data_IF_865454354072
#
_entry.id   IF_865454354072
#
_cell.length_a   1.000
_cell.length_b   1.000
_cell.length_c   1.000
_cell.angle_alpha   90.00
_cell.angle_beta   90.00
_cell.angle_gamma   90.00
#
_symmetry.space_group_name_H-M   'P 1'
#
loop_
_entity.id
_entity.type
_entity.pdbx_description
1 polymer ?
#
# COMPACT_ATOMS: atom_id res chain seq x y z
N UNK A 1 44.77 16.59 -32.47
CA UNK A 1 43.09 17.11 -33.24
C UNK A 1 42.66 17.60 -32.16
N UNK A 2 43.12 19.32 -32.26
CA UNK A 2 43.30 20.05 -31.00
C UNK A 2 42.64 21.22 -30.93
N UNK A 3 42.52 21.58 -32.00
CA UNK A 3 41.50 22.96 -32.65
C UNK A 3 40.31 23.06 -32.43
N UNK A 4 39.41 22.31 -32.40
CA UNK A 4 38.07 22.37 -32.60
C UNK A 4 37.49 22.53 -31.08
N UNK A 5 37.94 22.42 -29.71
CA UNK A 5 37.58 22.98 -28.19
C UNK A 5 37.71 24.65 -28.13
N UNK A 6 38.29 25.36 -28.78
CA UNK A 6 38.35 26.87 -28.78
C UNK A 6 37.18 27.90 -28.97
N UNK A 7 35.64 27.08 -29.51
CA UNK A 7 34.74 28.08 -29.47
C UNK A 7 33.57 27.69 -29.13
N UNK A 8 33.91 26.87 -27.68
CA UNK A 8 32.21 26.83 -26.62
C UNK A 8 32.29 28.27 -26.14
N UNK A 9 31.14 28.93 -26.51
CA UNK A 9 30.43 29.75 -25.83
C UNK A 9 29.78 29.58 -24.63
N UNK A 10 29.76 29.90 -23.44
CA UNK A 10 28.99 29.16 -22.33
C UNK A 10 27.95 30.58 -21.96
N UNK A 11 26.26 30.51 -22.01
CA UNK A 11 25.74 31.29 -21.69
C UNK A 11 25.92 31.34 -20.09
N UNK A 12 26.30 32.42 -19.57
CA UNK A 12 25.56 33.03 -18.25
C UNK A 12 24.25 33.91 -17.90
N UNK A 13 23.58 33.66 -16.75
CA UNK A 13 22.64 34.27 -16.53
C UNK A 13 21.69 35.38 -16.97
N UNK A 14 22.63 36.65 -17.40
CA UNK A 14 22.25 37.37 -18.08
C UNK A 14 22.24 37.84 -19.76
N UNK A 15 21.79 36.27 -20.43
CA UNK A 15 21.77 36.30 -21.80
C UNK A 15 23.59 36.86 -22.66
N UNK A 16 24.58 37.14 -21.46
CA UNK A 16 25.75 37.36 -23.01
C UNK A 16 26.57 36.25 -23.03
N UNK A 17 27.05 36.09 -23.62
CA UNK A 17 28.09 34.85 -24.17
C UNK A 17 29.54 35.15 -24.06
N UNK A 18 30.34 34.96 -23.52
CA UNK A 18 31.56 35.11 -23.08
C UNK A 18 32.54 33.90 -23.29
N UNK A 19 33.47 33.80 -24.62
CA UNK A 19 34.65 32.62 -24.81
C UNK A 19 35.31 32.30 -23.56
N UNK A 20 35.45 30.79 -22.87
CA UNK A 20 36.33 30.47 -21.73
C UNK A 20 37.26 30.63 -20.81
N UNK A 21 37.89 31.72 -21.72
CA UNK A 21 39.83 32.00 -21.60
C UNK A 21 40.07 32.78 -20.76
N UNK A 22 38.92 33.65 -19.96
CA UNK A 22 38.68 34.41 -19.16
C UNK A 22 38.60 34.61 -17.77
N UNK A 23 38.40 33.55 -16.89
CA UNK A 23 37.95 33.42 -15.52
C UNK A 23 38.66 32.50 -14.65
N UNK A 24 39.75 33.58 -14.82
CA UNK A 24 40.72 32.47 -13.61
C UNK A 24 41.80 33.85 -13.45
N UNK A 25 41.76 34.81 -12.59
CA UNK A 25 42.48 35.73 -11.41
C UNK A 25 42.15 36.85 -11.14
N UNK A 26 42.00 36.57 -9.68
CA UNK A 26 42.09 37.71 -8.52
C UNK A 26 42.06 37.02 -7.33
N UNK A 27 43.16 36.69 -6.61
CA UNK A 27 43.93 37.73 -5.71
C UNK A 27 42.89 38.49 -4.78
N UNK A 28 43.17 38.19 -3.34
CA UNK A 28 43.99 38.15 -2.36
C UNK A 28 43.89 39.24 -1.26
N UNK A 29 43.97 39.29 -0.22
CA UNK A 29 43.92 40.67 0.75
C UNK A 29 42.99 40.74 1.71
N UNK A 30 42.40 40.93 2.78
CA UNK A 30 43.37 41.28 3.77
C UNK A 30 43.29 41.02 5.64
N UNK A 31 44.49 41.25 6.45
CA UNK A 31 44.07 41.83 7.77
C UNK A 31 43.34 41.43 9.13
N UNK A 32 43.86 40.55 9.68
CA UNK A 32 43.73 40.51 11.47
C UNK A 32 43.31 41.58 12.16
N UNK A 33 43.71 41.52 13.49
CA UNK A 33 43.66 40.80 14.66
C UNK A 33 42.86 40.42 15.51
N UNK A 34 42.98 39.68 16.70
CA UNK A 34 43.13 40.13 18.38
C UNK A 34 41.76 40.26 19.19
N UNK A 35 41.49 39.39 20.28
CA UNK A 35 40.23 39.41 20.99
C UNK A 35 40.15 38.51 22.12
N UNK A 36 41.28 38.39 23.14
CA UNK A 36 40.94 37.29 24.14
C UNK A 36 39.95 38.76 24.89
N UNK A 37 39.10 37.63 25.74
CA UNK A 37 38.78 37.69 26.96
C UNK A 37 37.93 36.51 27.68
N UNK A 38 38.31 36.77 29.53
CA UNK A 38 37.54 35.78 30.34
C UNK A 38 37.39 36.44 31.01
N UNK A 39 36.32 35.02 31.82
CA UNK A 39 35.77 35.09 33.19
C UNK A 39 34.41 34.96 33.28
N UNK A 40 34.25 34.12 34.52
CA UNK A 40 33.62 34.40 35.41
C UNK A 40 31.73 33.31 34.94
N UNK A 41 31.36 32.43 35.83
CA UNK A 41 30.98 32.10 37.09
C UNK A 41 30.08 32.73 38.33
N UNK A 42 29.22 31.75 38.12
CA UNK A 42 28.44 32.25 39.41
C UNK A 42 26.92 31.11 39.35
N UNK A 43 27.05 30.46 40.12
CA UNK A 43 26.20 29.47 40.81
C UNK A 43 25.92 30.39 42.05
N UNK A 44 24.44 30.04 42.54
CA UNK A 44 24.49 29.44 43.85
C UNK A 44 22.90 28.72 43.94
N UNK A 45 22.88 27.98 44.81
CA UNK A 45 22.20 26.10 45.32
C UNK A 45 20.79 26.83 46.02
N UNK A 46 20.06 25.89 45.88
CA UNK A 46 19.16 25.53 47.10
C UNK A 46 17.94 26.38 47.92
N UNK A 47 17.09 26.12 47.98
CA UNK A 47 16.22 25.07 49.07
C UNK A 47 14.39 25.32 48.72
N UNK A 48 14.08 23.93 49.13
CA UNK A 48 13.12 23.78 49.76
C UNK A 48 11.57 23.81 49.40
N UNK A 49 10.88 23.22 49.61
CA UNK A 49 9.48 22.56 50.29
C UNK A 49 8.01 23.20 49.81
N UNK A 50 7.13 21.55 49.96
CA UNK A 50 5.89 21.62 49.80
C UNK A 50 4.80 22.24 48.96
N UNK A 51 4.50 20.84 49.06
CA UNK A 51 3.16 20.58 48.08
C UNK A 51 1.65 21.36 48.38
N UNK A 52 0.38 20.61 48.26
CA UNK A 52 -0.06 21.42 47.27
C UNK A 52 -2.08 21.93 46.62
N UNK A 53 -1.73 22.85 46.20
CA UNK A 53 -3.35 23.85 45.81
C UNK A 53 -3.59 23.17 44.97
N UNK A 54 -4.89 22.29 45.16
CA UNK A 54 -5.80 22.10 44.30
C UNK A 54 -7.06 23.54 43.60
N UNK A 55 -6.84 24.28 42.61
CA UNK A 55 -7.45 25.22 42.00
C UNK A 55 -8.48 24.22 41.11
N UNK A 56 -9.29 24.18 41.15
CA UNK A 56 -10.92 24.20 40.52
C UNK A 56 -10.85 25.58 39.29
N UNK A 57 -10.63 25.16 37.98
CA UNK A 57 -10.75 26.59 37.14
C UNK A 57 -12.07 26.11 36.34
N UNK A 58 -13.26 26.75 36.65
CA UNK A 58 -14.09 26.70 35.65
C UNK A 58 -13.69 27.46 34.41
N UNK A 59 -13.80 27.22 33.44
CA UNK A 59 -13.59 27.52 32.16
C UNK A 59 -15.58 27.25 31.40
N UNK A 60 -16.60 28.07 31.42
CA UNK A 60 -17.13 29.48 30.98
C UNK A 60 -17.02 28.82 29.38
N UNK A 61 -18.06 28.71 28.92
CA UNK A 61 -18.77 28.46 27.52
C UNK A 61 -18.28 29.93 26.94
N UNK A 62 -17.83 30.14 25.97
CA UNK A 62 -18.12 31.50 25.13
C UNK A 62 -18.46 30.53 23.96
N UNK A 63 -19.66 31.09 23.53
CA UNK A 63 -20.73 31.34 22.21
C UNK A 63 -19.54 31.46 20.74
N UNK A 64 -19.55 30.87 20.05
CA UNK A 64 -19.30 31.98 18.41
C UNK A 64 -20.47 32.04 17.93
N UNK A 65 -20.68 33.00 17.53
CA UNK A 65 -21.50 33.55 16.18
C UNK A 65 -21.20 32.87 15.31
N UNK A 66 -22.99 32.83 15.18
CA UNK A 66 -23.20 32.79 12.97
C UNK A 66 -22.06 33.73 11.82
N UNK A 67 -21.28 32.96 10.93
CA UNK A 67 -21.22 33.34 9.67
C UNK A 67 -22.30 32.83 8.94
N UNK A 68 -23.15 33.79 8.68
CA UNK A 68 -24.07 34.00 7.83
C UNK A 68 -22.94 34.39 6.14
N UNK A 69 -23.54 32.58 5.39
CA UNK A 69 -22.83 32.97 4.24
C UNK A 69 -24.20 33.21 3.04
N UNK A 70 -23.57 34.40 2.82
CA UNK A 70 -24.57 34.94 1.30
C UNK A 70 -24.44 34.33 0.38
N UNK A 71 -25.63 33.31 0.18
CA UNK A 71 -25.67 33.18 -0.99
C UNK A 71 -25.61 34.05 -2.42
N UNK A 72 -24.42 34.03 -3.73
CA UNK A 72 -24.25 34.69 -5.12
C UNK A 72 -24.65 33.26 -5.83
N UNK A 73 -25.80 33.85 -6.68
CA UNK A 73 -25.75 32.94 -7.46
C UNK A 73 -25.34 33.33 -8.67
N UNK A 74 -25.05 32.13 -9.62
CA UNK A 74 -24.46 32.42 -10.86
C UNK A 74 -25.28 33.10 -11.81
N UNK A 75 -24.23 33.94 -12.65
CA UNK A 75 -24.40 34.75 -14.02
C UNK A 75 -25.05 34.09 -14.62
N UNK A 76 -26.37 34.45 -14.94
CA UNK A 76 -27.12 34.19 -16.48
C UNK A 76 -26.17 34.23 -17.57
N UNK A 77 -25.98 33.25 -18.53
CA UNK A 77 -25.28 32.79 -19.80
C UNK A 77 -26.51 33.43 -20.81
N UNK A 78 -26.52 34.67 -21.16
CA UNK A 78 -27.29 35.13 -21.89
C UNK A 78 -25.93 35.44 -23.26
N UNK A 79 -26.25 35.29 -24.73
CA UNK A 79 -25.50 35.14 -25.83
C UNK A 79 -25.37 33.65 -26.34
N UNK A 80 -25.78 32.44 -26.92
CA UNK A 80 -25.65 32.27 -28.03
C UNK A 80 -26.55 32.51 -29.21
N UNK A 81 -25.93 32.70 -30.42
CA UNK A 81 -26.91 33.60 -31.63
C UNK A 81 -27.34 32.50 -32.28
N UNK A 82 -28.70 33.11 -32.92
CA UNK A 82 -29.50 32.56 -34.02
C UNK A 82 -28.94 31.34 -34.66
N UNK A 83 -28.88 30.27 -35.12
CA UNK A 83 -28.94 29.55 -36.36
C UNK A 83 -30.25 29.04 -36.80
N UNK A 84 -30.58 29.42 -37.94
CA UNK A 84 -31.85 29.36 -38.38
C UNK A 84 -31.75 27.49 -38.64
N UNK A 85 -32.69 26.30 -37.75
CA UNK A 85 -32.80 25.16 -37.96
C UNK A 85 -33.74 25.57 -39.40
N UNK A 86 -33.76 24.39 -39.69
CA UNK A 86 -34.68 23.89 -40.77
C UNK A 86 -35.96 23.09 -40.49
N UNK A 87 -36.85 23.67 -40.74
CA UNK A 87 -38.22 22.84 -40.03
C UNK A 87 -38.08 21.53 -40.47
N UNK A 88 -38.38 20.81 -39.53
CA UNK A 88 -38.30 19.20 -39.97
C UNK A 88 -40.14 18.57 -38.67
N UNK A 89 -40.61 18.97 -39.70
CA UNK A 89 -42.24 18.57 -38.90
C UNK A 89 -42.17 17.33 -38.29
N UNK A 90 -43.19 17.36 -37.31
CA UNK A 90 -43.17 16.00 -36.46
C UNK A 90 -44.60 15.43 -36.96
N UNK A 91 -43.85 14.12 -37.74
CA UNK A 91 -44.57 13.50 -38.41
C UNK A 91 -43.83 11.95 -37.51
N UNK A 92 -43.76 11.98 -36.44
CA UNK A 92 -43.19 10.63 -35.88
C UNK A 92 -44.56 9.74 -35.71
N UNK A 93 -45.08 9.01 -36.68
CA UNK A 93 -45.84 8.22 -37.04
C UNK A 93 -45.82 6.72 -35.88
N UNK A 94 -46.60 6.92 -35.35
CA UNK A 94 -46.73 5.50 -33.92
C UNK A 94 -46.91 4.26 -35.47
N UNK A 95 -45.95 4.00 -35.75
CA UNK A 95 -45.60 2.28 -36.16
C UNK A 95 -45.94 1.07 -35.34
N UNK A 96 -47.24 0.62 -35.81
CA UNK A 96 -47.96 0.26 -35.35
C UNK A 96 -47.29 -1.25 -34.85
N UNK A 97 -46.26 -1.66 -34.48
CA UNK A 97 -45.49 -2.49 -34.01
C UNK A 97 -46.42 -3.76 -33.23
N UNK A 98 -48.19 -4.11 -33.75
CA UNK A 98 -48.92 -4.79 -33.16
C UNK A 98 -48.68 -6.05 -34.37
N UNK A 99 -48.18 -5.85 -35.02
CA UNK A 99 -47.85 -6.87 -36.42
C UNK A 99 -46.87 -7.49 -36.38
N UNK A 100 -45.69 -7.18 -35.88
CA UNK A 100 -44.46 -7.61 -35.98
C UNK A 100 -44.56 -9.65 -34.88
N UNK A 101 -44.47 -10.46 -36.43
CA UNK A 101 -44.45 -12.19 -36.00
C UNK A 101 -43.56 -12.02 -34.75
N UNK A 102 -44.20 -12.36 -33.52
CA UNK A 102 -43.10 -13.22 -32.75
C UNK A 102 -41.84 -13.48 -33.54
N UNK A 103 -40.54 -13.49 -32.84
CA UNK A 103 -39.31 -14.14 -33.61
C UNK A 103 -39.29 -15.90 -33.15
N UNK A 104 -40.17 -16.27 -32.14
CA UNK A 104 -40.33 -17.89 -32.66
C UNK A 104 -40.96 -18.23 -33.22
N UNK A 105 -41.94 -17.81 -34.30
CA UNK A 105 -43.01 -18.10 -35.35
C UNK A 105 -42.27 -17.57 -36.72
N UNK A 106 -41.00 -16.76 -36.68
CA UNK A 106 -40.89 -16.39 -37.83
C UNK A 106 -39.37 -17.39 -38.15
N UNK A 107 -38.99 -18.21 -37.19
CA UNK A 107 -38.15 -18.85 -36.97
C UNK A 107 -38.49 -20.50 -37.48
N UNK A 108 -39.91 -20.28 -37.34
CA UNK A 108 -40.82 -21.89 -37.68
C UNK A 108 -40.81 -22.07 -39.05
N UNK A 109 -41.13 -20.38 -39.36
CA UNK A 109 -41.60 -20.51 -41.21
C UNK A 109 -40.48 -20.18 -41.77
N UNK A 110 -39.35 -20.08 -41.30
CA UNK A 110 -38.41 -19.98 -42.06
C UNK A 110 -37.50 -21.34 -42.29
N UNK A 111 -37.83 -22.41 -42.80
CA UNK A 111 -37.00 -23.70 -42.30
C UNK A 111 -35.70 -24.16 -42.86
N UNK A 112 -35.69 -22.69 -43.21
CA UNK A 112 -34.43 -22.83 -44.28
C UNK A 112 -33.18 -22.05 -43.50
N UNK A 113 -33.05 -21.21 -42.62
CA UNK A 113 -32.40 -21.06 -41.69
C UNK A 113 -31.28 -21.73 -41.77
N UNK A 114 -29.95 -21.50 -42.13
CA UNK A 114 -29.10 -22.53 -41.85
C UNK A 114 -29.04 -23.32 -40.07
N UNK A 115 -29.72 -23.82 -39.24
CA UNK A 115 -29.63 -24.42 -38.31
C UNK A 115 -27.64 -24.55 -37.72
N UNK A 116 -27.51 -23.44 -37.76
CA UNK A 116 -26.09 -23.26 -36.81
C UNK A 116 -25.82 -24.40 -36.14
N UNK A 117 -25.00 -25.33 -36.66
CA UNK A 117 -25.02 -26.12 -35.85
C UNK A 117 -23.66 -25.89 -34.84
N UNK A 118 -24.21 -25.44 -33.73
CA UNK A 118 -23.79 -24.87 -32.66
C UNK A 118 -22.60 -26.57 -32.03
N UNK A 119 -21.61 -26.98 -32.50
CA UNK A 119 -20.48 -28.04 -32.19
C UNK A 119 -20.47 -27.25 -30.32
N UNK A 120 -20.74 -28.13 -29.66
CA UNK A 120 -20.63 -27.52 -28.38
C UNK A 120 -18.59 -27.68 -28.14
N UNK A 121 -18.10 -26.46 -28.35
CA UNK A 121 -16.92 -26.62 -27.68
C UNK A 121 -16.08 -27.29 -26.85
N UNK A 122 -15.49 -28.14 -26.73
CA UNK A 122 -15.00 -29.15 -25.99
C UNK A 122 -14.27 -28.55 -25.22
N UNK A 123 -14.33 -28.35 -23.81
CA UNK A 123 -13.74 -27.87 -22.87
C UNK A 123 -13.00 -28.31 -22.92
N UNK A 124 -11.57 -27.11 -23.00
CA UNK A 124 -10.28 -27.98 -22.71
C UNK A 124 -9.55 -27.50 -21.60
N UNK A 125 -8.79 -28.39 -20.79
CA UNK A 125 -8.46 -27.78 -19.36
C UNK A 125 -7.42 -26.71 -19.70
N UNK A 126 -7.78 -25.63 -19.00
CA UNK A 126 -6.08 -24.67 -19.37
C UNK A 126 -5.06 -24.62 -17.99
N UNK A 127 -4.01 -24.91 -18.15
CA UNK A 127 -2.86 -24.53 -17.32
C UNK A 127 -2.76 -23.08 -17.51
N UNK A 128 -2.94 -22.47 -16.33
CA UNK A 128 -2.64 -20.93 -15.98
C UNK A 128 -1.28 -20.76 -15.71
N UNK A 129 -0.36 -21.31 -16.65
CA UNK A 129 1.05 -21.45 -16.14
C UNK A 129 1.77 -20.23 -16.63
N UNK A 130 1.73 -19.34 -17.43
CA UNK A 130 2.04 -18.99 -18.30
C UNK A 130 1.37 -17.19 -18.30
N UNK A 131 0.25 -17.20 -17.73
CA UNK A 131 -0.26 -16.13 -17.25
C UNK A 131 0.12 -15.79 -15.96
N UNK A 132 0.09 -16.64 -15.05
CA UNK A 132 1.20 -16.30 -13.80
C UNK A 132 2.28 -15.65 -13.78
N UNK A 133 3.14 -16.58 -14.84
CA UNK A 133 4.25 -16.41 -14.87
C UNK A 133 4.58 -15.12 -15.65
N UNK A 134 3.32 -14.61 -16.89
CA UNK A 134 4.16 -12.92 -17.11
C UNK A 134 3.17 -12.32 -16.19
N UNK A 135 2.53 -12.21 -15.47
CA UNK A 135 1.86 -11.58 -14.63
C UNK A 135 2.65 -10.77 -13.10
N UNK A 136 3.16 -11.90 -13.25
CA UNK A 136 4.63 -12.12 -11.54
C UNK A 136 5.67 -10.92 -12.02
N UNK A 137 6.14 -11.18 -13.59
CA UNK A 137 7.00 -10.06 -14.19
C UNK A 137 6.44 -9.20 -14.71
N UNK A 138 5.77 -8.70 -15.11
CA UNK A 138 4.71 -7.62 -15.26
C UNK A 138 5.04 -6.80 -14.08
N UNK A 139 4.21 -7.33 -13.11
CA UNK A 139 4.79 -6.81 -11.57
C UNK A 139 6.21 -6.44 -11.09
N UNK A 140 7.07 -7.19 -11.40
CA UNK A 140 8.12 -6.89 -11.14
C UNK A 140 9.45 -5.83 -11.79
N UNK A 141 8.31 -5.39 -12.80
CA UNK A 141 8.70 -4.29 -13.39
C UNK A 141 7.74 -2.74 -13.15
N UNK A 142 6.79 -3.15 -12.55
CA UNK A 142 6.00 -2.36 -12.81
C UNK A 142 5.10 -1.87 -13.91
N UNK A 143 5.04 -2.59 -14.91
CA UNK A 143 4.19 -2.97 -16.15
C UNK A 143 2.96 -3.34 -16.00
N UNK A 144 1.58 -2.92 -16.25
CA UNK A 144 0.23 -3.27 -16.10
C UNK A 144 -0.20 -3.68 -17.87
N UNK A 145 -0.08 -5.00 -17.57
CA UNK A 145 -0.56 -5.48 -19.47
C UNK A 145 -2.50 -5.04 -19.35
N UNK A 146 -2.76 -4.55 -20.63
CA UNK A 146 -4.01 -4.53 -20.76
C UNK A 146 -3.75 -5.41 -21.87
N UNK A 147 -5.57 -6.20 -21.48
CA UNK A 147 -6.25 -7.56 -22.21
C UNK A 147 -6.95 -6.73 -23.10
N UNK A 148 -7.27 -7.27 -24.24
CA UNK A 148 -8.31 -6.58 -25.34
C UNK A 148 -8.79 -7.92 -25.90
N UNK A 149 -10.00 -8.31 -26.22
CA UNK A 149 -11.14 -9.61 -26.48
C UNK A 149 -11.76 -9.11 -27.70
N UNK A 150 -11.77 -9.51 -29.11
CA UNK A 150 -12.64 -9.38 -29.42
C UNK A 150 -13.37 -11.31 -29.70
N UNK A 151 -14.41 -11.20 -29.66
CA UNK A 151 -15.77 -12.32 -29.71
C UNK A 151 -17.15 -11.78 -30.76
N UNK A 152 -16.91 -11.27 -31.63
CA UNK A 152 -18.29 -11.21 -32.75
C UNK A 152 -18.99 -12.69 -32.61
N UNK A 153 -19.04 -13.87 -32.36
CA UNK A 153 -19.85 -14.42 -32.16
C UNK A 153 -19.99 -15.59 -30.58
N UNK A 154 -19.68 -14.81 -29.45
CA UNK A 154 -19.97 -15.58 -28.48
C UNK A 154 -18.32 -16.61 -27.78
N UNK A 155 -17.65 -16.99 -29.59
CA UNK A 155 -16.07 -17.50 -29.28
C UNK A 155 -15.45 -16.30 -28.87
N UNK A 156 -14.42 -16.23 -28.21
CA UNK A 156 -13.11 -15.55 -28.44
C UNK A 156 -12.26 -15.98 -29.62
N UNK A 157 -12.14 -14.94 -30.75
CA UNK A 157 -11.57 -15.33 -31.77
C UNK A 157 -10.09 -14.55 -32.21
N UNK A 158 -10.36 -13.91 -31.03
CA UNK A 158 -8.83 -12.72 -30.94
C UNK A 158 -8.86 -12.36 -29.72
N UNK A 159 -7.31 -12.32 -29.16
CA UNK A 159 -7.48 -11.91 -27.71
C UNK A 159 -5.73 -11.20 -28.04
N UNK A 160 -5.75 -9.50 -27.64
CA UNK A 160 -4.64 -8.72 -27.67
C UNK A 160 -3.99 -8.90 -26.24
N UNK A 161 -2.68 -8.37 -25.73
CA UNK A 161 -2.05 -7.59 -24.54
C UNK A 161 -1.19 -7.09 -25.08
N UNK A 162 -1.52 -5.51 -24.36
CA UNK A 162 -0.28 -4.73 -24.24
C UNK A 162 0.47 -4.57 -23.18
N UNK A 163 1.57 -4.52 -23.42
CA UNK A 163 2.20 -4.02 -22.01
C UNK A 163 3.48 -3.23 -22.65
N UNK A 164 3.73 -1.88 -21.85
CA UNK A 164 4.82 -1.11 -22.02
C UNK A 164 4.43 -0.84 -23.63
N UNK A 165 5.47 -0.67 -24.31
CA UNK A 165 4.96 -0.03 -25.75
C UNK A 165 5.00 -1.29 -26.68
N UNK A 166 5.13 -2.55 -26.41
CA UNK A 166 4.78 -3.74 -26.82
C UNK A 166 3.43 -4.43 -27.46
N UNK A 167 2.85 -4.82 -28.13
CA UNK A 167 1.59 -5.21 -28.44
C UNK A 167 1.80 -6.73 -29.00
N UNK A 168 0.88 -8.04 -28.45
CA UNK A 168 0.81 -8.97 -29.01
C UNK A 168 -0.24 -9.45 -28.88
N UNK A 169 -0.47 -9.85 -30.24
CA UNK A 169 -2.31 -11.08 -30.57
C UNK A 169 -2.16 -12.17 -30.56
N UNK A 170 -3.10 -12.96 -30.40
CA UNK A 170 -3.18 -14.42 -30.29
C UNK A 170 -4.37 -14.44 -31.10
N UNK A 171 -4.52 -15.11 -32.53
CA UNK A 171 -5.98 -15.33 -33.47
C UNK A 171 -5.13 -16.91 -33.00
N UNK A 172 -7.01 -17.13 -32.56
CA UNK A 172 -7.49 -18.54 -32.63
C UNK A 172 -9.08 -18.77 -31.91
N UNK A 173 -9.70 -19.79 -32.54
CA UNK A 173 -11.27 -20.14 -32.27
C UNK A 173 -10.44 -20.50 -30.57
N UNK A 174 -10.70 -19.91 -29.72
CA UNK A 174 -10.46 -20.29 -28.25
C UNK A 174 -11.92 -20.51 -27.63
N UNK A 175 -12.10 -21.41 -27.31
CA UNK A 175 -13.33 -21.94 -26.20
C UNK A 175 -13.36 -21.71 -25.29
N UNK A 176 -12.55 -20.59 -24.45
CA UNK A 176 -12.89 -19.63 -23.50
C UNK A 176 -11.91 -18.25 -23.53
N UNK A 177 -12.15 -17.46 -22.91
CA UNK A 177 -11.37 -15.80 -22.27
C UNK A 177 -10.03 -16.80 -22.09
N UNK A 178 -10.51 -17.41 -20.63
CA UNK A 178 -8.80 -17.91 -19.63
C UNK A 178 -8.27 -18.70 -20.71
N UNK A 179 -8.47 -19.55 -21.81
CA UNK A 179 -7.64 -20.24 -23.13
C UNK A 179 -6.84 -19.06 -23.28
N UNK A 180 -8.08 -18.04 -24.22
CA UNK A 180 -7.04 -17.33 -25.14
C UNK A 180 -5.94 -16.35 -24.16
N UNK A 181 -6.17 -15.62 -23.23
CA UNK A 181 -5.66 -15.35 -22.51
C UNK A 181 -4.13 -16.52 -21.88
N UNK A 182 -4.11 -17.26 -21.52
CA UNK A 182 -2.98 -18.31 -21.53
C UNK A 182 -2.52 -18.31 -23.12
N UNK A 183 -2.70 -18.32 -24.22
CA UNK A 183 -2.18 -18.56 -25.57
C UNK A 183 -1.61 -17.12 -25.41
N UNK A 184 -2.25 -15.92 -25.77
CA UNK A 184 -1.23 -14.75 -26.02
C UNK A 184 -0.15 -14.45 -24.67
N UNK A 185 -0.84 -14.99 -23.16
CA UNK A 185 0.59 -14.91 -22.41
C UNK A 185 1.91 -15.71 -22.66
N UNK A 186 1.55 -16.91 -23.45
CA UNK A 186 2.60 -17.48 -24.40
C UNK A 186 3.05 -17.00 -25.43
N UNK A 187 2.19 -16.35 -25.86
CA UNK A 187 3.28 -15.48 -27.24
C UNK A 187 4.15 -14.29 -26.33
N UNK A 188 3.57 -13.75 -25.57
CA UNK A 188 3.81 -12.42 -25.07
C UNK A 188 5.36 -12.70 -23.60
N UNK A 189 5.21 -13.89 -23.06
CA UNK A 189 6.37 -14.58 -22.74
C UNK A 189 7.59 -14.17 -23.00
N UNK A 190 8.22 -14.65 -23.93
CA UNK A 190 9.79 -14.24 -24.63
C UNK A 190 9.96 -12.85 -24.90
N UNK A 191 8.79 -12.17 -25.38
CA UNK A 191 9.11 -10.81 -25.48
C UNK A 191 9.26 -9.90 -23.82
N UNK A 192 8.58 -10.17 -23.03
CA UNK A 192 8.54 -10.15 -21.51
C UNK A 192 9.98 -9.93 -21.13
N UNK A 193 10.39 -11.65 -21.23
CA UNK A 193 12.09 -11.83 -21.26
C UNK A 193 13.26 -11.32 -21.52
N UNK A 194 12.90 -11.15 -23.15
CA UNK A 194 14.23 -10.04 -23.77
C UNK A 194 14.17 -8.25 -23.02
N UNK A 195 12.88 -7.88 -22.49
CA UNK A 195 13.07 -7.05 -22.14
C UNK A 195 13.39 -6.84 -20.75
N UNK A 196 12.63 -8.20 -19.66
CA UNK A 196 14.00 -7.93 -18.58
C UNK A 196 15.27 -7.52 -18.41
N UNK A 197 15.85 -8.92 -19.17
CA UNK A 197 17.60 -8.45 -19.51
C UNK A 197 17.89 -7.52 -20.23
N UNK A 198 17.53 -6.96 -20.89
CA UNK A 198 18.19 -5.36 -21.15
C UNK A 198 17.70 -4.41 -20.00
N UNK A 199 17.02 -4.55 -19.00
CA UNK A 199 16.52 -3.83 -17.81
C UNK A 199 17.45 -4.12 -16.59
N UNK A 200 17.89 -5.69 -16.70
CA UNK A 200 19.08 -5.91 -15.81
C UNK A 200 20.42 -5.66 -16.36
N UNK A 201 20.65 -5.57 -17.80
CA UNK A 201 22.23 -4.98 -18.59
C UNK A 201 22.39 -3.97 -18.28
N UNK A 202 21.24 -2.99 -18.56
CA UNK A 202 21.26 -1.11 -17.72
C UNK A 202 21.92 -1.20 -16.62
N UNK A 203 21.16 -2.51 -15.42
CA UNK A 203 22.18 -1.65 -13.86
C UNK A 203 23.59 -2.35 -14.35
N UNK A 204 24.09 -2.85 -15.10
CA UNK A 204 25.44 -3.50 -14.97
C UNK A 204 26.14 -3.01 -15.75
N UNK A 205 26.04 -1.40 -16.07
CA UNK A 205 26.87 -0.87 -16.58
C UNK A 205 28.32 -0.15 -15.32
N UNK A 206 29.07 -0.50 -15.00
CA UNK A 206 30.13 -0.06 -14.63
C UNK A 206 30.02 1.73 -14.69
N UNK A 207 29.57 2.11 -13.95
CA UNK A 207 29.80 3.47 -13.59
C UNK A 207 31.10 4.19 -13.54
N UNK A 208 31.55 5.14 -14.54
CA UNK A 208 32.99 5.38 -14.50
C UNK A 208 33.36 5.95 -13.12
N UNK A 209 34.05 5.78 -12.56
CA UNK A 209 34.54 6.13 -10.49
C UNK A 209 34.72 8.06 -10.86
N UNK A 210 33.25 8.62 -10.40
CA UNK A 210 32.78 9.76 -10.23
C UNK A 210 32.86 10.02 -8.52
N UNK A 211 34.16 10.09 -8.08
CA UNK A 211 34.96 10.78 -7.05
C UNK A 211 33.95 11.82 -6.17
N UNK A 212 32.77 11.40 -5.82
CA UNK A 212 32.40 12.56 -4.54
C UNK A 212 32.22 11.92 -3.44
N UNK A 213 32.67 12.59 -2.66
CA UNK A 213 33.15 12.05 -1.21
C UNK A 213 31.74 12.30 -0.21
N UNK A 214 30.80 11.87 -0.40
CA UNK A 214 29.70 11.86 0.72
C UNK A 214 28.47 11.51 0.13
N UNK A 215 28.44 10.27 -1.17
CA UNK A 215 27.16 9.65 -1.45
C UNK A 215 26.68 8.57 0.05
N UNK A 216 26.01 9.09 0.69
CA UNK A 216 25.20 8.31 1.38
C UNK A 216 24.20 6.95 0.60
N UNK A 217 24.79 5.74 0.55
CA UNK A 217 24.35 4.90 0.10
C UNK A 217 22.59 4.64 0.00
N UNK A 218 22.20 4.98 -1.19
CA UNK A 218 21.10 4.49 -1.27
C UNK A 218 20.47 3.62 -1.26
N UNK A 219 21.26 2.31 -0.88
CA UNK A 219 19.97 1.04 -0.77
C UNK A 219 20.35 0.98 0.69
N UNK A 220 21.28 1.65 1.77
CA UNK A 220 21.08 2.49 2.74
C UNK A 220 20.20 2.51 3.32
N UNK A 221 19.26 3.83 2.88
CA UNK A 221 18.66 5.08 2.63
C UNK A 221 17.50 3.67 2.20
N UNK A 222 17.17 3.10 1.61
CA UNK A 222 15.64 2.52 1.31
C UNK A 222 15.60 1.48 2.43
N UNK A 223 16.19 0.88 3.02
CA UNK A 223 15.77 -0.06 4.44
C UNK A 223 15.72 0.66 5.91
N UNK A 224 16.07 1.88 5.65
CA UNK A 224 15.79 2.93 7.24
C UNK A 224 14.24 2.90 7.27
N UNK A 225 13.51 2.74 8.01
CA UNK A 225 12.46 3.73 8.99
C UNK A 225 12.19 4.61 9.10
N UNK A 226 12.56 5.91 8.00
CA UNK A 226 12.52 6.79 8.78
C UNK A 226 11.01 7.55 9.37
N UNK A 227 9.88 6.75 9.17
CA UNK A 227 8.77 7.42 9.78
C UNK A 227 8.81 7.24 11.22
N UNK A 228 9.16 5.86 11.39
CA UNK A 228 9.31 5.18 12.90
C UNK A 228 10.75 6.67 14.00
N UNK A 229 11.87 6.60 12.79
CA UNK A 229 12.56 7.62 13.42
C UNK A 229 12.06 8.84 13.89
N UNK A 230 11.58 9.38 12.68
CA UNK A 230 11.16 10.97 13.10
C UNK A 230 10.42 11.01 14.09
N UNK A 231 9.69 10.10 14.21
CA UNK A 231 8.06 9.89 15.55
C UNK A 231 8.99 9.73 16.53
N UNK A 232 10.11 8.50 16.71
CA UNK A 232 11.04 9.05 18.09
C UNK A 232 11.60 10.09 18.31
N UNK A 233 12.58 10.76 17.06
CA UNK A 233 12.37 12.28 17.45
C UNK A 233 12.36 13.11 18.09
N UNK A 234 10.71 13.04 17.54
CA UNK A 234 9.25 14.09 18.30
C UNK A 234 8.90 13.17 19.58
N UNK A 235 8.93 11.93 20.11
CA UNK A 235 8.40 11.82 21.32
C UNK A 235 10.11 12.21 22.31
N UNK A 236 10.82 12.03 21.98
CA UNK A 236 12.22 12.56 22.72
C UNK A 236 12.24 13.65 23.39
N UNK A 237 12.05 14.60 22.48
CA UNK A 237 11.81 15.98 22.39
C UNK A 237 10.83 16.60 22.62
N UNK A 238 9.76 16.02 23.28
CA UNK A 238 8.57 16.32 24.01
C UNK A 238 7.60 17.14 23.22
N UNK A 239 8.08 16.47 21.36
CA UNK A 239 7.14 17.28 20.68
C UNK A 239 5.90 16.99 20.07
N UNK A 240 5.09 17.95 19.60
CA UNK A 240 3.42 17.24 18.85
C UNK A 240 4.37 15.87 18.12
N UNK A 241 3.03 14.99 17.26
CA UNK A 241 3.05 14.21 16.51
C UNK A 241 3.54 14.52 15.42
N UNK A 242 4.63 14.13 14.46
CA UNK A 242 4.52 15.12 12.72
C UNK A 242 3.56 14.99 12.47
N UNK A 243 2.84 16.25 11.49
CA UNK A 243 1.63 16.26 10.68
C UNK A 243 1.80 15.94 9.53
N UNK A 244 1.21 15.27 8.53
CA UNK A 244 1.34 14.67 7.04
C UNK A 244 -0.01 15.35 6.76
N UNK A 245 0.59 16.19 5.49
CA UNK A 245 -0.38 16.57 4.94
C UNK A 245 -0.32 15.66 3.09
N UNK A 246 -1.27 15.04 3.23
CA UNK A 246 -1.23 13.80 1.61
C UNK A 246 -1.84 15.20 0.72
N UNK A 247 -1.28 15.15 -0.60
CA UNK A 247 -1.92 15.59 -1.91
C UNK A 247 -1.71 14.75 -2.69
N UNK A 248 -3.00 14.65 -3.92
CA UNK A 248 -2.65 13.52 -5.13
C UNK A 248 -3.22 13.89 -6.06
N UNK A 249 -2.61 13.88 -7.17
CA UNK A 249 -3.07 14.40 -8.62
C UNK A 249 -4.04 14.03 -9.03
N UNK A 250 -5.44 14.91 -9.64
CA UNK A 250 -6.55 14.97 -10.31
C UNK A 250 -6.13 13.76 -11.16
N UNK A 251 -5.71 13.86 -12.68
CA UNK A 251 -5.35 12.71 -13.42
C UNK A 251 -4.81 11.46 -13.33
N UNK A 252 -5.46 10.54 -14.41
CA UNK A 252 -5.17 9.25 -14.05
C UNK A 252 -3.68 8.89 -14.78
N UNK A 253 -2.64 8.57 -14.79
CA UNK A 253 -2.71 7.33 -13.20
C UNK A 253 -2.24 8.72 -11.75
N UNK A 254 -3.43 8.24 -10.88
CA UNK A 254 -3.07 9.09 -9.57
C UNK A 254 -2.10 8.86 -8.84
N UNK A 255 -1.21 9.56 -8.59
CA UNK A 255 -0.15 9.50 -7.91
C UNK A 255 -0.35 10.53 -6.47
N UNK A 256 0.42 10.21 -5.62
CA UNK A 256 0.50 11.35 -4.19
C UNK A 256 1.78 11.61 -4.07
N UNK A 257 1.58 12.88 -3.42
CA UNK A 257 2.81 13.86 -2.75
C UNK A 257 2.39 14.15 -1.27
N UNK A 258 3.66 14.06 -0.62
CA UNK A 258 2.95 14.21 1.10
C UNK A 258 4.10 15.37 1.69
N UNK A 259 3.93 16.35 2.05
CA UNK A 259 4.57 17.00 3.03
C UNK A 259 4.59 17.24 4.64
N UNK A 260 5.45 16.96 5.37
CA UNK A 260 5.32 17.03 6.96
C UNK A 260 6.07 18.14 7.77
N UNK A 261 4.99 18.79 8.73
CA UNK A 261 5.34 19.70 9.65
C UNK A 261 6.01 19.34 10.88
N UNK A 262 6.91 19.40 11.64
CA UNK A 262 7.72 19.63 12.67
C UNK A 262 7.41 20.46 13.37
N UNK A 263 6.98 20.70 14.85
CA UNK A 263 7.10 21.81 15.78
C UNK A 263 8.01 22.64 16.23
N UNK A 264 9.43 21.91 16.07
CA UNK A 264 10.54 22.27 15.68
C UNK A 264 10.43 23.83 14.69
N UNK A 265 10.06 23.95 13.55
CA UNK A 265 10.21 24.24 12.12
C UNK A 265 9.88 25.40 12.20
N UNK A 266 9.94 26.75 11.98
CA UNK A 266 9.17 28.06 11.47
C UNK A 266 8.66 27.79 10.34
N UNK A 267 7.51 27.28 9.83
CA UNK A 267 6.29 27.30 9.13
C UNK A 267 6.89 26.76 7.86
N UNK A 268 8.03 25.87 6.97
CA UNK A 268 8.13 25.43 6.01
C UNK A 268 7.93 24.01 6.30
N UNK A 269 7.13 23.61 5.49
CA UNK A 269 6.79 21.53 5.49
C UNK A 269 8.35 21.18 4.63
N UNK A 270 8.67 20.40 5.20
CA UNK A 270 9.39 19.17 4.72
C UNK A 270 8.83 18.32 3.78
N UNK A 271 9.88 17.61 2.64
CA UNK A 271 9.15 16.85 2.18
C UNK A 271 8.59 17.80 0.25
N UNK A 272 8.10 16.90 -0.70
CA UNK A 272 8.07 17.85 -1.85
C UNK A 272 6.29 17.78 -2.43
N UNK A 273 5.63 19.01 -2.34
CA UNK A 273 4.19 19.21 -3.07
C UNK A 273 4.36 18.55 -4.87
N UNK A 274 5.44 18.69 -5.05
CA UNK A 274 5.66 18.18 -6.47
C UNK A 274 6.11 17.37 -6.84
N UNK A 275 7.02 16.41 -5.78
CA UNK A 275 7.01 15.34 -6.40
C UNK A 275 6.18 14.22 -6.21
N UNK A 276 6.14 13.12 -7.02
CA UNK A 276 4.96 12.59 -7.67
C UNK A 276 5.08 10.70 -7.17
N UNK A 277 4.68 10.47 -6.11
CA UNK A 277 4.44 8.77 -5.88
C UNK A 277 3.55 7.92 -6.01
N UNK A 278 3.86 6.39 -6.06
CA UNK A 278 2.88 5.47 -6.63
C UNK A 278 2.27 5.29 -5.54
N UNK A 279 2.73 5.58 -4.31
CA UNK A 279 1.68 5.11 -3.31
C UNK A 279 1.54 6.32 -2.14
N UNK A 280 0.51 6.36 -1.53
CA UNK A 280 0.48 7.62 0.05
C UNK A 280 1.96 6.99 0.82
N UNK A 281 1.84 5.35 1.19
CA UNK A 281 3.10 5.23 2.03
C UNK A 281 4.52 5.69 1.35
N UNK A 282 4.58 5.19 0.45
CA UNK A 282 5.95 5.86 -0.39
C UNK A 282 6.47 7.27 -0.39
N UNK A 283 4.81 8.07 -0.71
CA UNK A 283 4.99 9.83 -0.48
C UNK A 283 5.51 9.78 0.76
N UNK A 284 4.78 9.61 1.91
CA UNK A 284 5.09 9.96 3.33
C UNK A 284 6.22 9.33 3.73
N UNK A 285 7.06 8.27 3.49
CA UNK A 285 8.17 8.03 3.57
C UNK A 285 9.74 8.59 3.06
N UNK A 286 9.48 9.63 1.88
CA UNK A 286 9.58 10.25 1.29
C UNK A 286 10.11 11.82 1.96
N UNK A 287 8.77 12.11 2.38
CA UNK A 287 8.09 13.32 3.26
C UNK A 287 9.28 13.07 4.78
N UNK A 288 9.20 12.04 5.61
CA UNK A 288 9.77 11.61 6.57
C UNK A 288 11.23 11.41 6.10
N UNK A 289 11.89 11.11 5.14
CA UNK A 289 13.21 11.15 4.81
C UNK A 289 13.94 12.00 4.74
N UNK A 290 13.23 13.33 4.22
CA UNK A 290 13.24 14.73 3.66
C UNK A 290 13.59 15.71 5.25
N UNK A 291 13.07 15.11 6.20
CA UNK A 291 13.08 15.64 7.46
C UNK A 291 13.66 14.95 8.25
N UNK A 292 13.75 13.83 8.33
CA UNK A 292 14.78 13.15 9.15
C UNK A 292 16.60 13.60 8.83
N UNK A 293 16.77 13.75 6.89
CA UNK A 293 17.76 14.35 6.51
C UNK A 293 18.15 15.65 7.05
N UNK A 294 17.15 16.55 7.52
CA UNK A 294 17.24 17.72 7.72
C UNK A 294 17.84 18.35 8.76
N UNK A 295 17.02 17.62 10.05
CA UNK A 295 17.03 17.43 11.28
C UNK A 295 18.61 16.82 11.72
N UNK A 296 19.01 15.76 10.80
CA UNK A 296 20.58 15.43 10.92
C UNK A 296 21.77 16.75 10.27
N UNK A 297 21.15 17.38 9.56
CA UNK A 297 22.09 18.20 9.04
C UNK A 297 22.19 19.69 9.99
N UNK A 298 21.27 19.61 10.80
CA UNK A 298 21.06 20.86 11.84
C UNK A 298 21.80 20.35 13.32
N UNK A 299 22.22 18.67 13.04
CA UNK A 299 22.75 18.33 14.32
C UNK A 299 22.12 17.95 15.48
N UNK A 300 20.80 18.19 15.23
CA UNK A 300 19.60 17.31 16.10
C UNK A 300 19.25 15.82 16.42
N UNK A 301 19.65 14.88 15.09
CA UNK A 301 19.99 13.57 15.39
C UNK A 301 21.33 13.34 14.90
N UNK A 302 21.43 12.21 15.67
CA UNK A 302 22.24 11.14 15.49
C UNK A 302 22.57 10.75 13.66
N UNK A 303 23.50 10.68 12.92
CA UNK A 303 23.68 9.85 12.01
C UNK A 303 23.17 8.33 12.10
N UNK A 304 22.71 7.45 11.42
CA UNK A 304 21.93 6.25 11.90
C UNK A 304 23.66 5.63 11.81
N UNK A 305 23.39 4.51 13.04
CA UNK A 305 24.81 3.59 13.17
C UNK A 305 24.78 3.07 11.51
N UNK A 306 26.18 2.36 11.07
CA UNK A 306 26.45 1.77 9.85
C UNK A 306 25.38 0.90 9.94
N UNK A 307 24.47 0.48 9.35
CA UNK A 307 23.23 -0.72 10.43
C UNK A 307 24.12 -2.01 10.38
N UNK A 308 23.15 -2.51 11.27
CA UNK A 308 23.67 -3.90 11.91
C UNK A 308 22.56 -4.86 11.08
N UNK A 309 22.08 -4.48 10.09
CA UNK A 309 21.49 -5.37 9.06
C UNK A 309 22.64 -6.16 8.09
N UNK A 310 23.88 -5.44 7.85
CA UNK A 310 25.15 -6.19 7.55
C UNK A 310 26.09 -7.53 8.80
N UNK A 311 25.23 -7.40 9.89
CA UNK A 311 25.93 -8.18 11.07
C UNK A 311 24.87 -9.39 11.08
N UNK A 312 23.85 -9.69 10.67
CA UNK A 312 22.85 -10.39 11.05
C UNK A 312 23.28 -11.35 9.46
N UNK A 313 23.98 -11.61 8.62
CA UNK A 313 24.27 -12.39 7.40
C UNK A 313 25.79 -12.57 7.29
N UNK A 314 26.91 -12.15 8.13
CA UNK A 314 28.35 -12.87 7.99
C UNK A 314 28.66 -13.51 8.98
N UNK A 315 28.82 -14.71 8.80
CA UNK A 315 30.00 -15.32 9.79
C UNK A 315 29.59 -14.99 11.25
N UNK A 316 29.41 -16.72 11.90
CA UNK A 316 29.29 -17.21 13.28
C UNK A 316 30.26 -18.39 13.13
N UNK A 317 31.57 -18.02 13.27
CA UNK A 317 32.43 -19.09 12.96
C UNK A 317 32.43 -20.05 14.70
N UNK A 318 31.55 -21.42 13.69
CA UNK A 318 31.78 -23.03 14.32
C UNK A 318 33.56 -22.70 14.87
N UNK A 319 33.64 -23.17 16.24
CA UNK A 319 34.05 -23.97 17.22
C UNK A 319 34.19 -24.43 18.24
N UNK A 320 33.60 -25.30 18.90
CA UNK A 320 34.77 -26.16 19.70
C UNK A 320 33.86 -27.46 19.97
N UNK A 321 34.37 -28.81 19.55
CA UNK A 321 34.42 -29.98 19.93
C UNK A 321 34.28 -30.29 20.86
N UNK A 322 33.46 -31.22 21.46
CA UNK A 322 34.13 -32.51 22.46
C UNK A 322 33.14 -33.18 22.86
N UNK A 323 33.19 -34.95 23.12
CA UNK A 323 32.43 -35.51 22.49
C UNK A 323 31.30 -36.53 23.89
N UNK A 324 30.20 -37.29 22.75
CA UNK A 324 30.28 -38.71 23.32
C UNK A 324 28.41 -39.48 23.46
N UNK A 325 28.49 -39.92 22.50
CA UNK A 325 27.63 -41.15 22.00
C UNK A 325 26.34 -41.08 23.26
N UNK A 326 25.23 -40.97 22.59
CA UNK A 326 24.19 -42.17 23.08
C UNK A 326 22.79 -42.23 21.95
N UNK A 327 22.72 -43.47 21.33
CA UNK A 327 21.76 -44.04 20.24
C UNK A 327 20.54 -43.91 21.07
N UNK A 328 19.65 -43.38 20.05
CA UNK A 328 17.78 -43.37 20.81
C UNK A 328 17.05 -42.48 19.72
N UNK A 329 16.64 -43.04 19.06
CA UNK A 329 15.35 -42.95 18.20
C UNK A 329 14.36 -42.56 19.27
N UNK A 330 12.89 -41.71 18.73
CA UNK A 330 12.01 -41.15 19.85
C UNK A 330 12.01 -40.33 20.97
N UNK A 331 12.01 -38.66 20.04
CA UNK A 331 11.63 -37.84 20.70
C UNK A 331 11.08 -36.80 20.00
N UNK A 332 9.80 -36.58 19.24
CA UNK A 332 9.31 -35.34 18.85
C UNK A 332 8.40 -34.89 19.40
N UNK A 333 8.02 -33.91 19.86
CA UNK A 333 7.36 -33.01 20.56
C UNK A 333 7.74 -32.82 22.16
N UNK A 334 8.65 -31.78 22.39
CA UNK A 334 8.55 -30.64 23.24
C UNK A 334 9.27 -29.86 23.37
N UNK A 335 9.21 -28.69 22.67
CA UNK A 335 10.30 -27.43 22.87
C UNK A 335 9.82 -26.31 21.78
N UNK A 336 8.32 -25.57 22.11
CA UNK A 336 7.97 -24.64 21.04
C UNK A 336 8.13 -23.42 22.01
N UNK A 337 9.40 -23.27 21.84
CA UNK A 337 10.37 -21.71 22.85
C UNK A 337 8.98 -20.36 22.37
N UNK A 338 8.39 -20.26 23.03
CA UNK A 338 7.82 -19.32 23.75
C UNK A 338 8.32 -17.78 23.60
N UNK A 339 8.71 -17.35 22.06
CA UNK A 339 10.06 -16.11 21.97
C UNK A 339 8.86 -14.69 22.47
N UNK A 340 8.81 -14.04 22.98
CA UNK A 340 7.65 -12.96 23.66
C UNK A 340 7.54 -11.73 22.02
N UNK A 341 8.10 -11.77 21.15
CA UNK A 341 8.78 -11.26 20.44
C UNK A 341 7.45 -10.97 19.11
N UNK A 342 7.18 -12.01 19.07
CA UNK A 342 6.08 -11.31 18.30
C UNK A 342 4.40 -11.71 18.40
N UNK A 343 3.66 -10.64 18.76
CA UNK A 343 2.10 -10.93 19.12
C UNK A 343 1.40 -11.28 17.70
N UNK A 344 1.22 -12.94 17.89
CA UNK A 344 0.34 -13.81 17.14
C UNK A 344 -0.73 -13.27 17.43
N UNK A 345 -1.56 -13.07 16.27
CA UNK A 345 -2.73 -12.57 16.68
C UNK A 345 -3.93 -14.18 16.95
N UNK A 346 -5.21 -13.34 17.62
CA UNK A 346 -5.54 -14.11 18.29
C UNK A 346 -6.13 -15.20 17.36
N UNK A 347 -6.63 -14.86 16.16
CA UNK A 347 -7.21 -15.60 15.20
C UNK A 347 -5.84 -16.75 14.89
N UNK A 348 -4.79 -16.54 14.53
CA UNK A 348 -3.65 -17.42 14.35
C UNK A 348 -3.41 -18.33 15.70
N UNK A 349 -3.33 -18.02 16.91
CA UNK A 349 -3.87 -18.83 17.73
C UNK A 349 -4.50 -20.26 18.18
N UNK A 350 -6.16 -19.37 17.61
CA UNK A 350 -7.09 -20.00 17.26
C UNK A 350 -6.97 -21.41 16.85
N UNK A 351 -6.65 -21.30 15.14
CA UNK A 351 -6.47 -22.14 14.03
C UNK A 351 -5.22 -23.09 14.66
N UNK A 352 -4.11 -22.37 14.86
CA UNK A 352 -2.79 -23.33 15.61
C UNK A 352 -3.29 -24.43 16.95
N UNK A 353 -4.11 -23.69 17.95
CA UNK A 353 -4.69 -24.96 18.71
C UNK A 353 -6.18 -25.47 18.30
N UNK A 354 -6.65 -25.36 17.37
CA UNK A 354 -7.55 -26.22 16.88
C UNK A 354 -6.70 -27.18 16.27
N UNK A 355 -5.90 -27.40 15.57
CA UNK A 355 -5.00 -28.16 14.75
C UNK A 355 -4.28 -28.92 15.31
N UNK A 356 -3.53 -28.57 16.56
CA UNK A 356 -3.14 -29.33 18.03
C UNK A 356 -4.13 -30.48 18.21
N UNK A 357 -4.97 -29.88 18.81
CA UNK A 357 -6.07 -30.56 19.72
C UNK A 357 -6.85 -31.90 18.26
N UNK A 358 -6.32 -31.78 17.09
CA UNK A 358 -7.19 -32.74 15.64
C UNK A 358 -8.59 -32.16 15.30
N UNK A 359 -9.14 -30.73 15.75
CA UNK A 359 -10.13 -30.27 14.80
C UNK A 359 -9.77 -29.63 13.47
N UNK A 360 -10.97 -29.34 12.99
CA UNK A 360 -10.83 -29.05 11.33
C UNK A 360 -10.48 -27.32 11.98
N UNK A 361 -10.16 -26.99 11.34
CA UNK A 361 -10.62 -25.30 10.81
C UNK A 361 -11.71 -24.33 11.19
N UNK A 362 -11.57 -24.00 12.15
CA UNK A 362 -13.23 -22.93 12.84
C UNK A 362 -13.85 -22.42 11.57
N UNK A 363 -15.28 -22.24 11.34
CA UNK A 363 -15.61 -21.33 10.47
C UNK A 363 -16.45 -20.45 11.27
N UNK A 364 -16.17 -18.55 10.97
CA UNK A 364 -16.54 -17.99 11.14
C UNK A 364 -17.85 -17.04 10.71
N UNK A 365 -18.68 -17.17 11.47
CA UNK A 365 -20.14 -16.15 11.10
C UNK A 365 -20.47 -14.96 11.57
N UNK A 366 -20.61 -13.83 10.83
CA UNK A 366 -20.78 -12.54 11.12
C UNK A 366 -21.97 -12.01 10.35
N UNK A 367 -22.78 -11.46 11.40
CA UNK A 367 -24.05 -10.34 11.04
C UNK A 367 -24.25 -9.39 11.41
N UNK A 368 -24.27 -8.54 10.49
CA UNK A 368 -24.93 -6.44 11.15
C UNK A 368 -25.80 -6.68 12.18
N UNK A 369 -25.42 -5.78 13.17
CA UNK A 369 -26.25 -5.68 14.46
C UNK A 369 -27.03 -4.57 14.14
N UNK A 370 -28.23 -4.07 14.81
CA UNK A 370 -28.89 -3.27 15.49
C UNK A 370 -27.87 -2.33 16.52
N UNK A 371 -27.88 -0.94 16.28
CA UNK A 371 -27.11 -0.42 17.51
C UNK A 371 -27.65 -0.63 18.65
N UNK A 372 -27.00 -0.30 20.02
CA UNK A 372 -27.45 -0.49 20.98
C UNK A 372 -28.68 0.47 21.69
N UNK A 373 -29.78 -0.07 22.07
CA UNK A 373 -30.94 1.19 22.46
C UNK A 373 -29.94 2.15 23.14
N UNK A 374 -30.18 3.51 22.88
CA UNK A 374 -29.86 4.90 23.47
C UNK A 374 -28.89 4.91 22.77
N UNK A 375 -28.16 4.64 21.50
CA UNK A 375 -27.10 5.63 20.62
C UNK A 375 -27.92 6.16 19.03
N UNK A 376 -28.01 7.01 19.36
CA UNK A 376 -28.59 7.65 17.95
C UNK A 376 -27.25 7.40 17.42
N UNK A 377 -26.91 6.86 16.26
CA UNK A 377 -26.11 6.91 15.21
C UNK A 377 -26.58 7.64 13.75
N UNK A 378 -26.13 8.54 13.07
CA UNK A 378 -25.99 9.04 11.74
C UNK A 378 -26.46 7.98 10.73
N UNK A 379 -27.71 8.27 9.72
CA UNK A 379 -27.98 6.61 8.81
C UNK A 379 -26.67 6.43 7.68
N UNK A 380 -25.58 7.42 7.81
CA UNK A 380 -24.63 6.87 6.81
C UNK A 380 -23.41 5.73 8.07
N UNK A 381 -23.79 5.94 9.28
CA UNK A 381 -23.17 4.73 10.31
C UNK A 381 -23.85 3.70 10.30
N UNK A 382 -25.33 3.48 10.03
CA UNK A 382 -26.11 2.21 10.69
C UNK A 382 -25.83 1.27 9.99
N UNK A 383 -25.29 1.07 8.37
CA UNK A 383 -24.89 0.17 7.77
C UNK A 383 -23.83 -0.66 8.07
N UNK A 384 -23.26 -0.61 8.77
CA UNK A 384 -21.52 -1.76 9.11
C UNK A 384 -20.63 -1.04 10.41
N UNK A 385 -21.55 -0.25 10.87
CA UNK A 385 -21.04 -0.01 12.26
C UNK A 385 -20.66 -1.29 13.13
N UNK A 386 -21.87 -1.72 13.56
CA UNK A 386 -21.77 -2.71 14.76
C UNK A 386 -21.80 -4.07 13.81
N UNK A 387 -21.33 -5.13 14.52
CA UNK A 387 -21.04 -6.42 13.91
C UNK A 387 -21.48 -7.63 14.87
N UNK A 388 -22.34 -8.83 14.97
CA UNK A 388 -22.40 -9.44 15.76
C UNK A 388 -21.49 -10.56 15.44
N UNK A 389 -20.26 -11.56 15.68
CA UNK A 389 -19.46 -12.50 15.42
C UNK A 389 -19.57 -13.43 16.49
N UNK A 390 -19.76 -15.22 15.95
CA UNK A 390 -19.33 -16.27 16.30
C UNK A 390 -18.73 -16.99 15.34
N UNK A 391 -18.04 -18.24 16.17
CA UNK A 391 -17.87 -19.29 15.85
C UNK A 391 -17.98 -20.56 15.63
N UNK A 392 -18.33 -21.35 14.46
CA UNK A 392 -19.13 -22.47 14.76
C UNK A 392 -17.51 -23.85 14.17
N UNK A 393 -17.68 -24.80 14.83
CA UNK A 393 -16.90 -26.02 14.59
C UNK A 393 -18.03 -27.07 13.82
N UNK A 394 -17.12 -27.91 12.79
CA UNK A 394 -17.91 -29.01 11.92
C UNK A 394 -18.16 -29.74 12.77
N UNK A 395 -19.68 -30.83 12.42
CA UNK A 395 -20.25 -31.60 13.19
C UNK A 395 -19.12 -33.15 13.70
N UNK A 396 -18.37 -33.16 13.26
CA UNK A 396 -17.23 -34.08 13.63
C UNK A 396 -16.75 -33.81 14.31
N UNK A 397 -16.32 -32.31 14.45
CA UNK A 397 -15.27 -31.71 15.86
C UNK A 397 -16.29 -31.85 17.17
N UNK A 398 -17.75 -31.47 16.96
CA UNK A 398 -18.59 -31.21 17.95
C UNK A 398 -19.04 -32.60 18.21
N UNK A 399 -18.47 -34.10 17.63
CA UNK A 399 -18.92 -35.45 18.19
C UNK A 399 -17.79 -35.75 19.15
N UNK A 400 -16.26 -35.30 18.84
CA UNK A 400 -15.26 -35.48 19.47
C UNK A 400 -15.44 -34.72 20.62
N UNK A 401 -15.76 -33.66 20.47
CA UNK A 401 -15.67 -32.73 22.16
C UNK A 401 -17.42 -32.27 22.02
N UNK A 402 -18.17 -32.34 22.86
CA UNK A 402 -19.77 -31.60 23.06
C UNK A 402 -19.10 -30.37 23.28
N UNK A 403 -18.58 -29.65 24.11
CA UNK A 403 -18.53 -28.20 24.34
C UNK A 403 -18.19 -27.79 22.94
N UNK A 404 -17.38 -27.86 22.18
CA UNK A 404 -17.86 -27.43 20.87
C UNK A 404 -19.18 -26.96 19.72
N UNK A 405 -20.59 -27.77 20.29
CA UNK A 405 -21.41 -27.47 19.84
C UNK A 405 -22.05 -25.77 19.99
N UNK A 406 -22.42 -25.38 18.86
CA UNK A 406 -23.31 -24.09 19.15
C UNK A 406 -22.23 -23.20 18.36
N UNK A 407 -23.10 -22.05 18.60
CA UNK A 407 -22.30 -21.05 18.21
C UNK A 407 -21.15 -20.38 19.56
N UNK A 408 -19.95 -20.25 19.34
CA UNK A 408 -18.69 -20.00 20.11
C UNK A 408 -18.22 -19.14 20.18
N UNK A 409 -17.55 -17.83 21.35
CA UNK A 409 -17.17 -16.93 20.86
C UNK A 409 -17.82 -15.85 20.81
N UNK A 410 -19.54 -15.50 21.14
CA UNK A 410 -20.40 -14.97 20.52
C UNK A 410 -20.25 -13.48 21.32
N UNK A 411 -19.40 -12.59 20.55
CA UNK A 411 -19.84 -10.90 20.75
C UNK A 411 -20.83 -10.44 19.62
N UNK A 412 -21.54 -9.25 20.37
CA UNK A 412 -22.20 -8.71 20.16
C UNK A 412 -22.23 -7.30 20.28
N UNK A 413 -23.07 -6.29 19.53
CA UNK A 413 -22.93 -4.74 19.33
C UNK A 413 -20.81 -4.46 19.08
N UNK A 414 -20.88 -5.22 18.25
CA UNK A 414 -18.81 -4.70 18.81
C UNK A 414 -18.46 -3.98 17.39
N UNK A 415 -17.78 -2.62 17.71
CA UNK A 415 -17.83 -2.21 16.32
C UNK A 415 -16.67 -2.49 15.85
N UNK A 416 -16.95 -2.72 14.56
CA UNK A 416 -16.19 -3.00 13.43
C UNK A 416 -15.88 -4.36 13.27
N UNK A 417 -15.75 -5.30 11.86
CA UNK A 417 -15.28 -6.04 11.82
C UNK A 417 -14.37 -6.96 12.51
N UNK A 418 -13.16 -6.22 12.28
CA UNK A 418 -11.64 -6.89 12.77
C UNK A 418 -12.06 -6.58 14.47
N UNK A 419 -12.18 -5.99 15.38
CA UNK A 419 -12.56 -5.75 16.75
C UNK A 419 -13.43 -6.77 16.92
N UNK A 420 -15.00 -7.45 16.24
CA UNK A 420 -15.51 -8.51 16.76
C UNK A 420 -14.60 -9.94 16.53
N UNK A 421 -14.15 -9.37 15.38
CA UNK A 421 -12.93 -11.24 15.34
C UNK A 421 -11.89 -11.60 15.88
N UNK A 422 -11.67 -10.44 17.07
CA UNK A 422 -10.15 -10.62 17.35
C UNK A 422 -10.73 -10.99 19.36
N UNK A 423 -11.87 -10.17 19.30
CA UNK A 423 -12.69 -10.69 20.79
C UNK A 423 -13.51 -12.36 20.45
N UNK A 424 -13.74 -12.48 19.40
CA UNK A 424 -14.87 -13.93 19.16
C UNK A 424 -13.58 -14.63 19.06
N UNK A 425 -12.51 -14.66 18.85
CA UNK A 425 -11.26 -15.88 18.60
C UNK A 425 -10.52 -15.61 19.88
N UNK A 426 -10.61 -14.30 21.02
CA UNK A 426 -10.12 -14.89 22.36
C UNK A 426 -10.82 -15.78 23.32
N UNK A 427 -12.01 -15.26 23.12
CA UNK A 427 -12.96 -16.37 23.92
C UNK A 427 -12.94 -17.88 23.54
N UNK A 428 -13.00 -17.83 22.13
CA UNK A 428 -13.01 -19.39 21.85
C UNK A 428 -11.36 -20.19 21.95
N UNK A 429 -10.61 -19.58 21.91
CA UNK A 429 -9.09 -19.71 22.21
C UNK A 429 -9.40 -20.38 23.77
N UNK A 430 -9.75 -19.55 24.84
CA UNK A 430 -9.88 -19.64 26.18
C UNK A 430 -10.86 -21.26 26.25
N UNK A 431 -12.10 -21.35 25.63
CA UNK A 431 -12.31 -22.56 25.69
C UNK A 431 -11.27 -24.10 25.05
N UNK A 432 -10.57 -23.81 24.11
CA UNK A 432 -9.54 -24.69 23.69
C UNK A 432 -8.30 -24.79 24.57
N UNK A 433 -7.98 -24.47 25.18
CA UNK A 433 -7.08 -24.20 26.37
C UNK A 433 -7.40 -25.12 27.19
N UNK A 434 -8.65 -24.68 28.01
CA UNK A 434 -9.35 -25.49 28.81
C UNK A 434 -9.06 -27.31 28.34
N UNK A 435 -9.82 -27.49 27.09
CA UNK A 435 -9.94 -28.69 26.54
C UNK A 435 -8.68 -28.77 26.46
N UNK A 436 -7.32 -28.96 25.83
CA UNK A 436 -6.24 -29.04 26.08
C UNK A 436 -5.98 -29.58 27.43
N UNK A 437 -5.81 -28.51 28.01
CA UNK A 437 -5.67 -29.08 29.68
C UNK A 437 -5.75 -30.21 30.60
N UNK A 438 -7.36 -30.17 30.14
CA UNK A 438 -8.25 -31.61 30.94
C UNK A 438 -7.31 -32.76 29.79
N UNK A 439 -7.23 -32.99 28.40
CA UNK A 439 -6.87 -34.24 27.68
C UNK A 439 -5.45 -34.38 28.42
N UNK A 440 -4.53 -33.52 28.42
CA UNK A 440 -3.25 -33.46 29.48
C UNK A 440 -3.48 -34.12 30.61
N UNK A 441 -4.47 -34.07 31.37
CA UNK A 441 -4.27 -34.42 32.99
C UNK A 441 -5.06 -35.89 32.72
N UNK A 442 -5.74 -36.17 31.60
CA UNK A 442 -6.32 -37.74 31.61
C UNK A 442 -5.13 -38.56 31.14
N UNK A 443 -3.91 -38.13 30.42
CA UNK A 443 -3.02 -39.05 30.05
C UNK A 443 -1.97 -38.77 30.69
#
# INVERSE_FOLDING_TARGET
>A
MDDLLSHLLVPQANGTLVPTSLAASSEQASSSPNGQEQHLEQRPSLTTSAAPGSLKRKLSGMSSPNATLDFVPPPSAQYAQDVPMPGSEAHASFQDYSNLQSLDDFVRENPFAPKEKRVPARAVPVNPEYSIKFNDLCVKHFIVPAFEYDMPHQQCETVSVQFGDRKVDAIGPFASKKHAKEEVCKLAWPQLLEMDEHLQNKRKIPEPPHSYPGGIDGELLAAENFIGLLQEYTQANRQGSPIYEDSRTIATPIRFACTVRIEDMLGTPLGSSTDFYQSKQEAKRAAAREAVLWLRSQGKMRPAPPSVSKRLKLDQPSAMELPTESTGLTQLVSDADLNPGTKTTSAARLHELAAVLGFRSPIYESHPSVPPPGKELDAHEMNSAFVDMYVRFSDQDVQKDSRLAGPLGKVEHVHGRKTAKEQCCREVVRILEEIQRERAQES
#
